data_IF_058109212537
#
_entry.id   IF_058109212537
#
_cell.length_a   1.000
_cell.length_b   1.000
_cell.length_c   1.000
_cell.angle_alpha   90.00
_cell.angle_beta   90.00
_cell.angle_gamma   90.00
#
_symmetry.space_group_name_H-M   'P 1'
#
loop_
_entity.id
_entity.type
_entity.pdbx_description
1 polymer ?
#
# COMPACT_ATOMS: atom_id res chain seq x y z
N UNK A 1 2.43 20.04 -3.26
CA UNK A 1 2.46 19.74 -4.91
C UNK A 1 2.77 18.13 -5.26
N UNK A 2 1.72 17.60 -5.75
CA UNK A 2 1.44 15.86 -6.44
C UNK A 2 2.49 15.96 -7.73
N UNK A 3 2.45 15.27 -8.14
CA UNK A 3 3.46 14.26 -9.39
C UNK A 3 2.37 14.54 -10.27
N UNK A 4 3.37 15.12 -11.34
CA UNK A 4 2.48 15.71 -12.83
C UNK A 4 2.14 14.47 -13.55
N UNK A 5 1.03 14.50 -14.45
CA UNK A 5 1.19 13.47 -15.30
C UNK A 5 2.10 12.92 -16.43
N UNK A 6 2.80 14.50 -16.74
CA UNK A 6 4.15 13.61 -17.50
C UNK A 6 5.41 12.32 -16.46
N UNK A 7 5.61 13.46 -15.43
CA UNK A 7 6.31 12.43 -14.26
C UNK A 7 5.39 11.58 -13.88
N UNK A 8 4.46 11.00 -13.72
CA UNK A 8 3.46 9.95 -13.38
C UNK A 8 4.08 8.76 -14.83
N UNK A 9 3.99 9.01 -16.07
CA UNK A 9 4.15 8.27 -17.02
C UNK A 9 5.87 8.22 -17.24
N UNK A 10 6.81 8.65 -16.82
CA UNK A 10 8.01 8.18 -16.77
C UNK A 10 8.45 7.29 -16.05
N UNK A 11 7.99 7.80 -14.46
CA UNK A 11 7.96 7.05 -13.14
C UNK A 11 7.21 5.50 -13.72
N UNK A 12 6.59 5.30 -14.45
CA UNK A 12 4.88 4.50 -14.51
C UNK A 12 6.41 3.70 -15.95
N UNK A 13 6.85 3.91 -16.46
CA UNK A 13 7.80 3.47 -17.49
C UNK A 13 8.77 2.95 -16.84
N UNK A 14 9.58 3.73 -15.98
CA UNK A 14 10.85 3.50 -15.36
C UNK A 14 10.83 2.23 -14.35
N UNK A 15 10.03 2.42 -13.72
CA UNK A 15 9.59 1.39 -12.33
C UNK A 15 9.49 -0.02 -13.26
N UNK A 16 8.61 -0.03 -14.56
CA UNK A 16 8.72 -1.66 -15.22
C UNK A 16 9.95 -2.24 -14.98
N UNK A 17 10.96 -1.52 -15.33
CA UNK A 17 12.72 -1.90 -15.71
C UNK A 17 13.28 -2.52 -14.50
N UNK A 18 14.01 -3.63 -14.92
CA UNK A 18 14.53 -5.05 -14.08
C UNK A 18 15.40 -4.13 -12.92
N UNK A 19 16.07 -3.31 -12.78
CA UNK A 19 16.94 -1.92 -12.56
C UNK A 19 16.07 -1.49 -12.22
N UNK A 20 15.52 -0.26 -10.78
CA UNK A 20 14.64 0.39 -11.42
C UNK A 20 14.84 1.38 -9.50
N UNK A 21 14.86 2.75 -9.67
CA UNK A 21 14.81 3.18 -8.37
C UNK A 21 14.25 4.41 -8.44
N UNK A 22 13.26 5.09 -7.57
CA UNK A 22 13.19 6.01 -7.23
C UNK A 22 12.70 7.18 -5.63
N UNK A 23 13.08 7.70 -5.71
CA UNK A 23 13.08 8.36 -4.54
C UNK A 23 12.10 9.98 -4.41
N UNK A 24 11.65 9.99 -3.23
CA UNK A 24 10.10 10.94 -3.03
C UNK A 24 10.93 11.47 -1.68
N UNK A 25 10.56 12.71 -1.54
CA UNK A 25 10.49 13.18 -0.42
C UNK A 25 8.77 13.68 0.16
N UNK A 26 8.55 13.44 1.11
CA UNK A 26 7.20 13.19 1.81
C UNK A 26 7.22 13.49 3.06
N UNK A 27 6.21 14.57 3.86
CA UNK A 27 6.18 15.20 5.07
C UNK A 27 7.74 14.78 5.68
N UNK A 28 8.66 15.14 5.29
CA UNK A 28 9.70 15.15 6.15
C UNK A 28 9.91 13.57 6.16
N UNK A 29 10.11 12.41 5.38
CA UNK A 29 10.31 11.54 5.24
C UNK A 29 11.49 11.02 3.47
N UNK A 30 11.97 10.72 3.94
CA UNK A 30 12.91 9.90 2.15
C UNK A 30 11.64 8.37 2.32
N UNK A 31 11.27 8.38 0.87
CA UNK A 31 10.35 7.61 0.60
C UNK A 31 11.23 7.09 -0.68
N UNK A 32 11.47 5.68 -0.97
CA UNK A 32 12.14 4.82 -1.61
C UNK A 32 11.65 3.94 -2.44
N UNK A 33 11.35 3.49 -3.86
CA UNK A 33 10.93 2.60 -4.25
C UNK A 33 12.07 1.96 -5.12
N UNK A 34 12.30 0.59 -4.99
CA UNK A 34 12.86 0.25 -5.71
C UNK A 34 12.74 -1.55 -5.90
N UNK A 35 12.91 -2.28 -6.98
CA UNK A 35 12.70 -3.59 -7.20
C UNK A 35 13.05 -4.49 -5.97
N UNK A 36 12.63 -5.47 -5.76
CA UNK A 36 12.84 -6.83 -5.13
C UNK A 36 12.17 -7.84 -5.42
N UNK A 37 13.40 -8.86 -5.30
CA UNK A 37 12.79 -10.52 -4.88
C UNK A 37 11.61 -10.63 -3.92
N UNK A 38 10.44 -11.02 -5.17
CA UNK A 38 9.33 -12.21 -3.68
C UNK A 38 9.83 -13.28 -3.27
N UNK A 39 10.07 -13.76 -4.28
CA UNK A 39 10.48 -15.18 -4.74
C UNK A 39 11.31 -15.82 -5.83
N UNK A 40 11.85 -16.97 -6.27
CA UNK A 40 12.54 -17.14 -6.93
C UNK A 40 12.39 -16.57 -8.54
N UNK A 41 11.43 -16.47 -8.99
CA UNK A 41 11.10 -16.21 -10.39
C UNK A 41 9.86 -14.93 -10.27
N UNK A 42 9.81 -13.84 -8.93
CA UNK A 42 8.72 -12.74 -8.94
C UNK A 42 9.84 -11.98 -8.44
N UNK A 43 9.64 -10.66 -9.42
CA UNK A 43 9.93 -9.47 -8.91
C UNK A 43 8.77 -8.55 -8.47
N UNK A 44 8.79 -7.69 -7.39
CA UNK A 44 8.01 -6.64 -6.63
C UNK A 44 8.66 -5.33 -6.70
N UNK A 45 7.63 -4.15 -6.52
CA UNK A 45 8.41 -3.08 -6.71
C UNK A 45 7.94 -3.08 -4.54
N UNK A 46 8.78 -1.88 -4.01
CA UNK A 46 9.01 -2.51 -2.45
C UNK A 46 9.20 -1.17 -1.89
N UNK A 47 8.71 -0.24 -1.52
CA UNK A 47 8.80 1.01 -0.95
C UNK A 47 9.39 1.25 0.58
N UNK A 48 9.90 1.30 0.97
CA UNK A 48 11.56 2.19 1.78
C UNK A 48 10.75 3.23 2.44
N UNK A 49 10.97 3.47 3.50
CA UNK A 49 10.80 4.77 4.28
C UNK A 49 12.19 4.99 4.88
N UNK A 50 12.69 6.06 5.00
CA UNK A 50 14.20 6.87 5.31
C UNK A 50 15.20 5.67 5.40
N UNK A 51 15.44 5.19 4.07
CA UNK A 51 15.97 3.58 3.96
C UNK A 51 15.95 2.43 4.39
N UNK A 52 14.82 2.39 5.36
CA UNK A 52 14.49 0.98 5.98
C UNK A 52 12.96 0.87 5.67
N UNK A 53 12.84 -0.64 6.21
CA UNK A 53 11.20 -1.72 6.31
C UNK A 53 11.52 -1.88 7.54
N UNK A 54 10.56 -1.23 8.28
CA UNK A 54 10.79 -2.02 9.95
C UNK A 54 9.44 -2.69 9.61
N UNK A 55 10.04 -3.62 10.64
CA UNK A 55 8.21 -4.53 10.72
C UNK A 55 7.13 -4.18 11.43
N UNK A 56 7.55 -2.74 12.71
CA UNK A 56 6.50 -2.54 13.00
C UNK A 56 5.75 -1.35 12.80
N UNK A 57 6.27 -0.57 11.53
CA UNK A 57 5.09 0.40 10.22
C UNK A 57 4.63 -1.08 8.96
N UNK A 58 4.55 -2.16 9.46
CA UNK A 58 3.82 -2.93 8.66
C UNK A 58 2.58 -3.94 9.40
N UNK A 59 1.57 -4.40 8.90
CA UNK A 59 1.08 -5.11 9.52
C UNK A 59 -0.68 -4.38 9.45
N UNK A 60 -1.29 -5.05 10.75
CA UNK A 60 -2.62 -4.43 10.91
C UNK A 60 -2.62 -2.29 11.12
N UNK A 61 -3.53 -2.24 10.03
CA UNK A 61 -3.14 -0.40 10.11
C UNK A 61 -3.53 0.07 11.28
N UNK A 62 -4.04 -0.56 12.50
CA UNK A 62 -4.54 -0.03 13.74
C UNK A 62 -3.13 -0.36 14.91
N UNK A 63 -2.44 -0.66 14.69
CA UNK A 63 -0.92 -1.54 15.12
C UNK A 63 0.40 -0.47 14.88
N UNK A 64 -0.11 0.34 13.31
CA UNK A 64 1.42 0.87 13.16
C UNK A 64 0.66 2.33 13.48
N UNK A 65 2.18 3.25 14.41
CA UNK A 65 2.04 4.48 14.49
C UNK A 65 2.63 5.57 13.27
N UNK A 66 3.53 4.85 12.83
CA UNK A 66 4.27 5.66 11.87
C UNK A 66 2.85 5.96 11.11
N UNK A 67 2.66 7.51 10.23
CA UNK A 67 1.45 8.00 9.87
C UNK A 67 2.06 8.18 8.37
N UNK A 68 3.41 8.42 7.81
CA UNK A 68 3.58 8.18 6.28
C UNK A 68 3.42 7.04 6.23
N UNK A 69 3.63 5.95 7.27
CA UNK A 69 3.50 4.36 6.41
C UNK A 69 2.24 4.17 5.91
N UNK A 70 1.28 4.64 6.67
CA UNK A 70 -0.15 4.40 6.42
C UNK A 70 -0.46 4.94 4.95
N UNK A 71 0.27 6.38 4.96
CA UNK A 71 -0.09 7.00 3.25
C UNK A 71 0.61 6.25 2.14
N UNK A 72 1.91 5.92 2.71
CA UNK A 72 3.02 5.25 1.31
C UNK A 72 2.77 3.52 0.85
N UNK A 73 2.25 2.45 1.99
CA UNK A 73 2.41 1.63 1.89
C UNK A 73 0.84 0.90 1.39
N UNK A 74 0.83 -0.23 0.74
CA UNK A 74 -0.73 0.01 0.34
C UNK A 74 -1.48 -0.83 1.05
N UNK A 75 -2.93 -0.55 1.01
CA UNK A 75 -3.88 -1.21 1.93
C UNK A 75 -4.19 -2.35 1.02
N UNK A 76 -4.17 -3.48 2.40
CA UNK A 76 -4.51 -4.61 1.87
C UNK A 76 -5.51 -4.79 2.60
N UNK A 77 -7.11 -5.53 2.36
CA UNK A 77 -8.06 -5.61 2.86
C UNK A 77 -8.44 -7.30 2.61
N UNK A 78 -9.12 -7.70 3.57
CA UNK A 78 -9.60 -8.81 3.86
C UNK A 78 -11.23 -9.07 4.81
N UNK A 79 -12.04 -9.82 4.22
CA UNK A 79 -13.48 -9.40 5.16
C UNK A 79 -13.10 -10.71 6.33
N UNK A 80 -13.56 -10.37 7.29
CA UNK A 80 -13.62 -11.06 9.02
C UNK A 80 -14.15 -12.25 8.47
N UNK A 81 -15.05 -12.31 8.15
CA UNK A 81 -15.49 -13.26 7.86
C UNK A 81 -15.81 -14.53 5.99
N UNK A 82 -15.72 -15.09 6.03
CA UNK A 82 -16.26 -15.44 4.74
C UNK A 82 -17.82 -15.06 4.38
N UNK A 83 -18.25 -15.13 2.88
CA UNK A 83 -19.31 -15.03 2.16
C UNK A 83 -20.17 -16.24 3.03
N UNK A 84 -19.88 -17.21 2.95
CA UNK A 84 -20.98 -18.50 3.31
C UNK A 84 -21.19 -18.24 5.25
N UNK A 85 -20.13 -18.08 6.15
CA UNK A 85 -20.53 -17.91 7.26
C UNK A 85 -21.41 -16.50 7.67
N UNK A 86 -21.33 -15.27 6.92
CA UNK A 86 -22.26 -14.49 6.98
C UNK A 86 -23.70 -14.74 6.79
N UNK A 87 -23.60 -15.64 5.47
CA UNK A 87 -25.18 -16.47 4.93
C UNK A 87 -25.66 -17.03 6.25
N UNK A 88 -25.02 -17.81 6.80
CA UNK A 88 -25.05 -19.13 7.55
C UNK A 88 -25.72 -18.45 9.05
N UNK A 89 -25.06 -17.39 9.49
CA UNK A 89 -25.46 -16.70 10.75
C UNK A 89 -26.66 -15.77 10.35
N UNK A 90 -26.93 -15.00 9.39
CA UNK A 90 -27.79 -14.19 8.76
C UNK A 90 -29.35 -15.45 8.80
N UNK A 91 -29.03 -16.25 8.29
CA UNK A 91 -30.48 -17.42 8.16
C UNK A 91 -30.45 -18.10 9.46
N UNK A 92 -29.29 -18.15 10.68
CA UNK A 92 -29.78 -18.91 11.72
C UNK A 92 -30.80 -17.55 12.93
N UNK A 93 -30.52 -16.55 12.64
CA UNK A 93 -30.87 -15.42 13.78
C UNK A 93 -31.58 -14.45 12.96
N UNK A 94 -31.52 -14.22 11.68
CA UNK A 94 -32.22 -13.08 11.21
C UNK A 94 -31.14 -11.99 11.29
N UNK A 95 -31.24 -10.53 9.77
CA UNK A 95 -30.15 -9.90 9.64
C UNK A 95 -30.41 -8.81 10.51
N UNK A 96 -30.95 -8.49 11.69
CA UNK A 96 -31.37 -7.54 12.35
C UNK A 96 -30.09 -8.03 14.00
N UNK A 97 -31.18 -9.26 13.93
CA UNK A 97 -30.12 -10.14 15.30
C UNK A 97 -28.63 -10.14 14.85
N UNK A 98 -28.41 -11.14 14.10
CA UNK A 98 -26.99 -11.12 13.50
C UNK A 98 -26.05 -9.99 13.85
N UNK A 99 -26.84 -8.78 13.35
CA UNK A 99 -25.95 -7.58 13.60
C UNK A 99 -25.47 -7.10 15.03
N UNK A 100 -26.78 -7.49 15.74
CA UNK A 100 -26.52 -7.01 16.79
C UNK A 100 -25.86 -8.45 17.80
N UNK A 101 -25.50 -9.55 17.58
CA UNK A 101 -24.99 -10.44 18.24
C UNK A 101 -23.56 -10.53 17.77
N UNK A 102 -23.35 -10.39 16.63
CA UNK A 102 -21.83 -10.11 15.79
C UNK A 102 -21.64 -8.60 15.44
N UNK A 103 -21.46 -7.78 15.94
CA UNK A 103 -21.38 -6.67 15.25
C UNK A 103 -20.12 -6.43 14.10
N UNK A 104 -19.13 -7.36 14.00
CA UNK A 104 -18.42 -7.11 13.18
C UNK A 104 -18.37 -8.41 12.19
N UNK A 105 -19.36 -8.55 11.78
CA UNK A 105 -20.04 -9.99 11.05
C UNK A 105 -19.65 -9.67 9.34
N UNK A 106 -19.75 -8.05 9.23
CA UNK A 106 -19.52 -7.57 7.96
C UNK A 106 -18.29 -6.88 8.02
N UNK A 107 -17.24 -7.18 8.67
CA UNK A 107 -16.16 -5.53 8.52
C UNK A 107 -14.60 -6.62 8.09
N UNK A 108 -13.59 -5.75 7.89
CA UNK A 108 -12.49 -6.01 7.27
C UNK A 108 -11.28 -5.91 7.89
N UNK A 109 -10.09 -6.86 7.88
CA UNK A 109 -9.08 -6.29 8.53
C UNK A 109 -8.38 -5.41 7.30
N UNK A 110 -7.62 -4.55 8.01
CA UNK A 110 -7.32 -3.77 7.00
C UNK A 110 -5.80 -3.60 7.76
N UNK A 111 -4.83 -4.23 6.42
CA UNK A 111 -3.12 -4.45 6.77
C UNK A 111 -2.50 -3.40 5.91
N UNK A 112 -1.38 -3.17 5.83
CA UNK A 112 -0.08 -2.33 5.29
C UNK A 112 0.47 -3.38 4.99
N UNK A 113 1.31 -2.98 3.59
CA UNK A 113 2.12 -3.92 2.82
C UNK A 113 2.95 -3.13 2.06
N UNK A 114 4.22 -2.82 2.29
CA UNK A 114 5.47 -2.15 1.50
C UNK A 114 5.25 -2.74 -0.47
N UNK A 115 4.58 -3.52 -0.51
CA UNK A 115 4.94 -3.98 -1.60
C UNK A 115 3.18 -3.45 -2.42
N UNK A 116 4.37 -3.92 -3.85
CA UNK A 116 3.29 -3.33 -5.14
C UNK A 116 3.46 -4.61 -6.39
N UNK A 117 2.59 -5.17 -6.92
CA UNK A 117 2.76 -6.35 -7.83
C UNK A 117 3.11 -5.07 -9.00
N UNK A 118 2.77 -3.90 -9.06
CA UNK A 118 2.59 -3.17 -10.41
C UNK A 118 3.18 -1.89 -10.40
N UNK A 119 3.78 -0.96 -11.27
CA UNK A 119 4.64 0.68 -11.25
C UNK A 119 3.05 1.17 -10.98
N UNK A 120 2.20 1.06 -12.07
CA UNK A 120 0.72 1.62 -12.31
C UNK A 120 -0.12 1.46 -10.73
N UNK A 121 0.09 0.69 -9.92
CA UNK A 121 -0.48 0.76 -9.30
C UNK A 121 0.28 1.76 -7.62
N UNK A 122 1.00 1.62 -8.01
CA UNK A 122 1.99 2.48 -7.13
C UNK A 122 1.84 4.28 -7.32
N UNK A 123 2.08 4.36 -8.15
CA UNK A 123 2.35 5.81 -8.89
C UNK A 123 0.79 6.60 -8.97
N UNK A 124 -0.44 5.61 -8.91
CA UNK A 124 -1.77 6.04 -8.69
C UNK A 124 -1.58 6.26 -7.25
N UNK A 125 -1.19 5.06 -6.63
CA UNK A 125 -1.43 6.07 -4.84
C UNK A 125 -0.54 6.87 -4.65
N UNK A 126 0.53 7.19 -5.24
CA UNK A 126 1.05 8.11 -4.91
C UNK A 126 1.02 9.82 -5.06
N UNK A 127 0.31 9.50 -6.42
CA UNK A 127 -0.44 11.14 -7.21
C UNK A 127 -1.24 11.12 -6.64
N UNK A 128 -2.00 10.52 -5.82
CA UNK A 128 -3.08 10.84 -4.64
C UNK A 128 -2.53 12.00 -3.50
N UNK A 129 -1.53 11.68 -2.97
CA UNK A 129 -0.89 12.42 -2.03
C UNK A 129 -0.16 13.88 -2.36
N UNK A 130 -0.86 15.09 -1.92
CA UNK A 130 -0.68 16.25 -1.80
C UNK A 130 0.77 17.47 -1.83
N UNK A 131 1.54 16.47 -0.66
CA UNK A 131 2.53 16.77 -0.41
C UNK A 131 4.19 16.22 -0.84
N UNK A 132 3.65 14.82 -1.96
CA UNK A 132 4.25 14.20 -2.58
C UNK A 132 5.62 14.38 -3.44
N UNK A 133 6.43 15.11 -3.26
CA UNK A 133 7.68 15.40 -4.21
C UNK A 133 9.00 14.14 -4.93
N UNK A 134 8.75 13.56 -6.17
CA UNK A 134 9.82 13.19 -6.69
C UNK A 134 11.16 13.99 -6.77
N UNK A 135 12.12 13.40 -6.39
CA UNK A 135 13.97 13.97 -5.83
C UNK A 135 14.45 13.32 -6.60
N UNK A 136 14.53 11.96 -7.50
CA UNK A 136 15.14 11.12 -7.84
C UNK A 136 14.60 9.97 -9.13
N UNK A 137 15.13 9.79 -9.80
CA UNK A 137 14.30 8.75 -10.57
C UNK A 137 15.81 8.45 -10.83
N UNK A 138 15.68 7.28 -10.96
CA UNK A 138 17.09 5.91 -11.96
C UNK A 138 18.21 6.48 -11.36
N UNK A 139 18.85 7.45 -10.12
CA UNK A 139 19.98 7.48 -9.92
C UNK A 139 20.19 9.17 -10.18
N UNK A 140 19.10 10.04 -11.02
CA UNK A 140 19.45 11.40 -11.46
C UNK A 140 18.52 12.09 -10.75
N UNK A 141 18.97 13.30 -10.46
CA UNK A 141 18.22 14.52 -10.02
C UNK A 141 16.86 14.79 -10.54
N UNK A 142 15.75 14.69 -10.14
CA UNK A 142 14.43 16.06 -10.77
C UNK A 142 14.34 17.19 -10.63
#
# INVERSE_FOLDING_TARGET
>A
MSISKEQQAQLTEHLKDFICSARFELDGHQIEVQKQRSGENALILVVFIDGQLEGKNVGMIEDVELEVAKKVYRHRTKACYTRKFIKDVEKAWGKRRAKKEWPRLHDKHIWLDPSFNTAASLVRQFAKLDSIRLVELGGEPV
#
